data_IF_567312222124
#
_entry.id   IF_567312222124
#
_cell.length_a   1.000
_cell.length_b   1.000
_cell.length_c   1.000
_cell.angle_alpha   90.00
_cell.angle_beta   90.00
_cell.angle_gamma   90.00
#
_symmetry.space_group_name_H-M   'P 1'
#
loop_
_entity.id
_entity.type
_entity.pdbx_description
1 polymer ?
#
# COMPACT_ATOMS: atom_id res chain seq x y z
N UNK A 1 -7.86 -26.83 19.19
CA UNK A 1 -7.16 -28.23 18.06
C UNK A 1 -5.93 -27.80 17.28
N UNK A 2 -4.90 -28.09 17.92
CA UNK A 2 -3.45 -28.12 17.17
C UNK A 2 -3.03 -28.58 16.04
N UNK A 3 -3.16 -30.13 16.37
CA UNK A 3 -2.94 -31.19 14.87
C UNK A 3 -4.36 -31.74 14.92
N UNK A 4 -4.52 -32.19 13.96
CA UNK A 4 -5.35 -33.18 13.37
C UNK A 4 -5.07 -34.59 12.71
N UNK A 5 -5.15 -35.73 13.51
CA UNK A 5 -4.95 -36.93 12.95
C UNK A 5 -5.87 -37.70 12.21
N UNK A 6 -6.79 -37.73 12.80
CA UNK A 6 -8.00 -38.75 12.53
C UNK A 6 -7.93 -38.41 11.06
N UNK A 7 -8.34 -39.31 10.15
CA UNK A 7 -8.81 -39.37 9.23
C UNK A 7 -10.42 -39.43 8.94
N UNK A 8 -11.24 -40.43 9.79
CA UNK A 8 -12.37 -40.23 9.88
C UNK A 8 -13.59 -38.55 9.99
N UNK A 9 -12.79 -38.01 10.98
CA UNK A 9 -12.92 -36.54 11.79
C UNK A 9 -12.90 -35.61 10.47
N UNK A 10 -11.45 -35.59 10.07
CA UNK A 10 -11.01 -35.22 8.59
C UNK A 10 -12.20 -34.50 7.51
N UNK A 11 -12.39 -36.38 7.47
CA UNK A 11 -13.70 -36.45 6.31
C UNK A 11 -14.81 -36.15 6.40
N UNK A 12 -15.11 -36.12 8.28
CA UNK A 12 -16.78 -35.65 8.42
C UNK A 12 -16.40 -34.37 8.39
N UNK A 13 -15.11 -33.24 9.13
CA UNK A 13 -15.33 -31.74 8.80
C UNK A 13 -15.45 -31.33 7.61
N UNK A 14 -14.86 -32.11 6.50
CA UNK A 14 -14.63 -31.89 5.24
C UNK A 14 -16.04 -31.54 5.00
N UNK A 15 -17.07 -32.30 5.24
CA UNK A 15 -18.93 -31.84 4.18
C UNK A 15 -19.39 -30.60 5.08
N UNK A 16 -18.46 -29.74 5.87
CA UNK A 16 -19.40 -28.25 6.69
C UNK A 16 -18.86 -27.24 5.42
N UNK A 17 -19.81 -26.42 5.35
CA UNK A 17 -19.88 -25.38 4.63
C UNK A 17 -18.80 -24.33 5.25
N UNK A 18 -18.88 -24.12 6.35
CA UNK A 18 -17.85 -23.41 7.58
C UNK A 18 -16.74 -24.03 8.49
N UNK A 19 -15.57 -23.66 8.23
CA UNK A 19 -14.59 -24.59 8.85
C UNK A 19 -13.68 -23.55 9.10
N UNK A 20 -13.13 -23.77 10.93
CA UNK A 20 -12.36 -22.79 11.64
C UNK A 20 -11.25 -23.60 12.31
N UNK A 21 -10.39 -23.68 11.51
CA UNK A 21 -9.00 -24.57 12.11
C UNK A 21 -8.38 -23.82 12.28
N UNK A 22 -7.98 -22.19 12.58
CA UNK A 22 -7.10 -21.47 13.00
C UNK A 22 -6.24 -21.75 13.80
N UNK A 23 -6.19 -22.54 14.78
CA UNK A 23 -5.06 -23.51 15.70
C UNK A 23 -4.18 -24.32 15.33
N UNK A 24 -4.76 -25.15 13.98
CA UNK A 24 -4.41 -26.51 12.92
C UNK A 24 -2.78 -26.01 12.38
N UNK A 25 -1.89 -26.22 13.48
CA UNK A 25 -0.51 -25.82 13.00
C UNK A 25 -0.04 -26.63 11.67
N UNK A 26 -0.66 -28.24 11.66
CA UNK A 26 0.17 -29.10 10.75
C UNK A 26 -0.92 -29.94 10.55
N UNK A 27 -1.12 -30.77 9.32
CA UNK A 27 -2.17 -31.75 9.00
C UNK A 27 -0.81 -33.04 8.05
N UNK A 28 -1.37 -33.90 8.48
CA UNK A 28 -0.37 -35.02 6.95
C UNK A 28 -1.43 -34.85 6.14
N UNK A 29 -0.69 -35.23 5.01
CA UNK A 29 -1.01 -35.25 3.71
C UNK A 29 -2.79 -36.56 3.69
N UNK A 30 -2.68 -37.21 3.96
CA UNK A 30 -3.99 -38.15 4.02
C UNK A 30 -4.99 -37.74 4.60
N UNK A 31 -4.50 -37.05 5.97
CA UNK A 31 -5.78 -36.28 6.44
C UNK A 31 -6.19 -34.63 5.62
N UNK A 32 -5.07 -34.16 5.47
CA UNK A 32 -5.53 -33.31 4.03
C UNK A 32 -6.15 -33.45 3.27
N UNK A 33 -6.07 -34.75 2.46
CA UNK A 33 -7.26 -35.20 1.43
C UNK A 33 -8.17 -35.87 2.18
N UNK A 34 -8.42 -36.77 3.65
CA UNK A 34 -9.70 -36.76 3.83
C UNK A 34 -10.74 -35.35 3.90
N UNK A 35 -9.66 -34.02 4.26
CA UNK A 35 -10.36 -33.11 4.98
C UNK A 35 -11.16 -32.28 3.76
N UNK A 36 -10.04 -32.27 2.33
CA UNK A 36 -10.79 -31.54 0.83
C UNK A 36 -11.38 -32.22 -0.20
N UNK A 37 -11.13 -33.14 0.03
CA UNK A 37 -11.50 -34.43 -0.83
C UNK A 37 -12.85 -34.91 -0.03
N UNK A 38 -13.73 -34.44 0.71
CA UNK A 38 -14.56 -35.09 1.56
C UNK A 38 -15.80 -35.40 0.45
N UNK A 39 -16.93 -36.34 0.48
CA UNK A 39 -17.92 -36.98 -0.72
C UNK A 39 -18.93 -35.65 -0.35
N UNK A 40 -19.23 -35.06 0.58
CA UNK A 40 -19.70 -34.10 1.22
C UNK A 40 -19.53 -32.66 1.08
N UNK A 41 -18.64 -32.69 0.32
CA UNK A 41 -17.86 -31.49 0.22
C UNK A 41 -18.65 -30.33 -0.55
N UNK A 42 -19.09 -29.49 -0.03
CA UNK A 42 -19.91 -28.37 -0.57
C UNK A 42 -18.75 -26.73 -0.67
N UNK A 43 -19.07 -26.02 -1.37
CA UNK A 43 -18.56 -24.68 -1.01
C UNK A 43 -17.83 -24.20 -0.02
N UNK A 44 -17.09 -23.85 0.62
CA UNK A 44 -16.55 -23.73 1.93
C UNK A 44 -15.58 -22.19 2.43
N UNK A 45 -16.25 -21.41 3.60
CA UNK A 45 -15.46 -21.20 3.90
C UNK A 45 -14.34 -22.02 5.19
N UNK A 46 -12.64 -21.31 5.13
CA UNK A 46 -11.82 -22.15 5.39
C UNK A 46 -10.86 -21.53 5.85
N UNK A 47 -10.73 -21.34 7.66
CA UNK A 47 -9.82 -20.51 8.36
C UNK A 47 -8.80 -21.98 8.70
N UNK A 48 -7.28 -21.97 8.34
CA UNK A 48 -6.15 -22.50 8.40
C UNK A 48 -5.15 -21.53 9.16
N UNK A 49 -4.70 -22.46 10.50
CA UNK A 49 -3.89 -21.84 11.24
C UNK A 49 -2.12 -22.57 10.53
N UNK A 50 -2.33 -23.14 9.28
CA UNK A 50 -1.24 -24.00 8.82
C UNK A 50 0.36 -22.84 8.65
N UNK A 51 1.36 -22.61 9.09
CA UNK A 51 2.68 -21.86 8.54
C UNK A 51 3.43 -22.42 7.52
N UNK A 52 3.21 -23.67 7.06
CA UNK A 52 3.69 -24.36 5.87
C UNK A 52 2.53 -25.42 5.76
N UNK A 53 2.04 -25.45 4.02
CA UNK A 53 1.26 -26.06 3.23
C UNK A 53 2.39 -27.57 2.45
N UNK A 54 1.91 -28.91 2.34
CA UNK A 54 2.56 -29.95 2.06
C UNK A 54 2.08 -30.00 0.87
N UNK A 55 2.52 -29.97 -0.42
CA UNK A 55 2.48 -30.56 -1.74
C UNK A 55 1.14 -31.13 -1.89
N UNK A 56 0.68 -32.29 -1.34
CA UNK A 56 -0.58 -33.34 -0.85
C UNK A 56 -1.37 -32.70 -0.28
N UNK A 57 -1.42 -31.85 0.20
CA UNK A 57 -2.48 -31.07 1.08
C UNK A 57 -2.80 -29.88 -0.14
N UNK A 58 -1.85 -29.18 -0.75
CA UNK A 58 -2.49 -27.98 -1.80
C UNK A 58 -2.85 -28.92 -2.80
N UNK A 59 -2.45 -29.72 -3.00
CA UNK A 59 -3.02 -30.41 -4.39
C UNK A 59 -4.68 -30.77 -4.58
N UNK A 60 -5.09 -31.57 -3.01
CA UNK A 60 -6.21 -31.97 -2.36
C UNK A 60 -7.12 -30.29 -2.53
N UNK A 61 -6.84 -29.43 -1.86
CA UNK A 61 -7.31 -27.49 -1.97
C UNK A 61 -7.37 -26.97 -3.07
N UNK A 62 -6.80 -27.28 -3.76
CA UNK A 62 -6.77 -27.05 -5.36
C UNK A 62 -7.93 -27.80 -6.15
N UNK A 63 -8.15 -28.97 -5.87
CA UNK A 63 -9.03 -30.22 -6.36
C UNK A 63 -10.09 -29.51 -6.27
N UNK A 64 -10.35 -29.15 -4.69
CA UNK A 64 -11.73 -28.81 -4.03
C UNK A 64 -12.42 -27.27 -4.32
N UNK A 65 -11.23 -26.32 -4.97
CA UNK A 65 -11.49 -25.26 -5.45
C UNK A 65 -12.16 -25.15 -6.60
N UNK A 66 -11.45 -25.89 -7.66
CA UNK A 66 -11.75 -26.48 -8.99
C UNK A 66 -13.44 -27.01 -8.98
N UNK A 67 -13.33 -27.82 -7.98
CA UNK A 67 -14.71 -28.77 -8.13
C UNK A 67 -15.70 -28.21 -7.50
N UNK A 68 -15.62 -27.58 -6.21
CA UNK A 68 -16.67 -26.97 -5.72
C UNK A 68 -16.81 -25.39 -4.87
N UNK A 69 -15.85 -25.15 -4.71
CA UNK A 69 -15.43 -23.64 -4.90
C UNK A 69 -14.95 -23.54 -3.23
N UNK A 70 -13.97 -22.68 -3.15
CA UNK A 70 -13.87 -22.81 -1.67
C UNK A 70 -13.32 -20.83 -1.29
N UNK A 71 -13.12 -20.56 0.11
CA UNK A 71 -12.64 -19.70 0.60
C UNK A 71 -11.45 -20.13 1.62
N UNK A 72 -10.30 -20.05 0.80
CA UNK A 72 -9.30 -20.37 1.33
C UNK A 72 -8.80 -18.63 2.64
N UNK A 73 -8.41 -19.04 4.05
CA UNK A 73 -7.88 -17.76 5.08
C UNK A 73 -6.80 -18.71 5.64
N UNK A 74 -5.67 -18.38 4.98
CA UNK A 74 -4.14 -19.12 5.08
C UNK A 74 -3.43 -17.95 6.29
N UNK A 75 -3.65 -17.53 7.14
CA UNK A 75 -3.32 -16.39 7.80
C UNK A 75 -1.80 -16.32 8.50
N UNK A 76 -1.46 -17.92 8.66
CA UNK A 76 -0.24 -18.01 9.53
C UNK A 76 0.92 -18.51 8.55
N UNK A 77 0.22 -18.60 7.36
CA UNK A 77 1.27 -19.09 6.04
C UNK A 77 2.36 -18.31 5.74
N UNK A 78 3.40 -18.56 5.79
CA UNK A 78 4.88 -17.94 5.70
C UNK A 78 5.15 -17.57 4.41
N UNK A 79 5.39 -18.78 3.56
CA UNK A 79 5.51 -18.60 2.13
C UNK A 79 4.85 -19.60 1.44
N UNK A 80 4.58 -19.11 0.32
CA UNK A 80 3.50 -19.77 -1.22
C UNK A 80 5.50 -20.72 -2.07
N UNK A 81 6.33 -21.36 -2.19
CA UNK A 81 7.05 -22.27 -2.76
C UNK A 81 6.36 -22.22 -4.05
N UNK A 82 6.44 -22.44 -5.57
CA UNK A 82 6.12 -22.55 -6.44
C UNK A 82 4.92 -23.56 -6.86
N UNK A 83 6.17 -25.11 -6.17
CA UNK A 83 5.10 -25.83 -6.40
C UNK A 83 3.90 -26.55 -5.57
N UNK A 84 3.79 -25.69 -4.83
CA UNK A 84 2.33 -25.27 -3.99
C UNK A 84 1.49 -24.12 -4.43
N UNK A 85 2.09 -22.85 -5.14
CA UNK A 85 1.25 -22.23 -5.68
C UNK A 85 0.54 -22.99 -7.12
N UNK A 86 1.33 -23.73 -7.79
CA UNK A 86 0.62 -24.81 -9.09
C UNK A 86 0.07 -25.51 -8.52
N UNK A 87 -0.31 -26.30 -7.10
CA UNK A 87 -0.70 -27.23 -6.54
C UNK A 87 -2.08 -26.75 -6.18
N UNK A 88 -2.29 -25.72 -5.48
CA UNK A 88 -3.32 -24.38 -4.96
C UNK A 88 -4.22 -24.30 -6.57
N UNK A 89 -3.20 -23.80 -7.57
CA UNK A 89 -4.33 -22.90 -8.47
C UNK A 89 -5.81 -23.68 -9.21
N UNK A 90 -6.64 -22.30 -8.63
CA UNK A 90 -7.90 -22.76 -8.93
C UNK A 90 -8.28 -21.57 -8.87
N UNK A 91 -10.21 -21.46 -9.14
CA UNK A 91 -11.28 -20.49 -8.97
C UNK A 91 -11.32 -19.83 -7.81
N UNK A 92 -10.79 -20.14 -6.95
CA UNK A 92 -11.20 -20.04 -5.58
C UNK A 92 -11.28 -18.80 -4.82
N UNK A 93 -11.25 -18.09 -3.24
CA UNK A 93 -10.05 -17.65 -3.13
C UNK A 93 -9.26 -17.46 -2.23
N UNK A 94 -8.88 -16.57 -2.01
CA UNK A 94 -7.09 -17.33 -1.11
C UNK A 94 -6.91 -15.75 -0.25
N UNK A 95 -6.62 -16.08 1.02
CA UNK A 95 -6.27 -14.63 1.74
C UNK A 95 -5.03 -15.04 2.49
N UNK A 96 -4.18 -14.12 2.59
CA UNK A 96 -2.62 -14.70 2.85
C UNK A 96 -2.11 -13.46 4.00
N UNK A 97 -1.75 -13.58 5.14
CA UNK A 97 -1.30 -12.27 5.99
C UNK A 97 0.08 -12.07 6.45
N UNK A 98 0.44 -13.44 6.43
CA UNK A 98 2.08 -13.39 6.13
C UNK A 98 3.02 -13.74 4.91
N UNK A 99 2.51 -14.03 4.22
CA UNK A 99 3.20 -14.24 2.67
C UNK A 99 3.65 -12.70 2.81
N UNK A 100 5.57 -12.47 2.37
CA UNK A 100 5.91 -11.19 2.22
C UNK A 100 6.16 -11.27 0.72
N UNK A 101 6.52 -12.48 -0.16
CA UNK A 101 7.11 -12.74 -1.71
C UNK A 101 6.85 -13.57 -1.99
N UNK A 102 6.39 -13.38 -3.78
CA UNK A 102 6.41 -14.58 -4.34
C UNK A 102 7.69 -14.39 -5.34
N UNK A 103 7.58 -15.55 -6.05
CA UNK A 103 8.24 -15.56 -7.36
C UNK A 103 7.47 -15.45 -8.48
N UNK A 104 7.86 -14.98 -9.38
CA UNK A 104 7.25 -14.84 -10.77
C UNK A 104 6.26 -16.37 -11.33
N UNK A 105 6.53 -17.47 -11.20
CA UNK A 105 5.55 -18.80 -11.43
C UNK A 105 4.93 -18.72 -10.23
N UNK A 106 5.04 -18.65 -8.98
CA UNK A 106 3.88 -18.62 -8.33
C UNK A 106 3.14 -17.17 -8.25
N UNK A 107 2.88 -16.19 -9.21
CA UNK A 107 2.25 -15.25 -8.49
C UNK A 107 1.82 -16.11 -10.13
N UNK A 108 2.16 -16.21 -11.23
CA UNK A 108 1.33 -16.67 -12.37
C UNK A 108 0.04 -17.85 -12.05
N UNK A 109 0.85 -18.56 -10.84
CA UNK A 109 0.12 -19.80 -10.53
C UNK A 109 -0.85 -19.41 -9.69
N UNK A 110 -0.87 -18.28 -8.86
CA UNK A 110 -1.86 -17.68 -7.97
C UNK A 110 -3.08 -16.62 -8.80
N UNK A 111 -2.43 -16.15 -9.80
CA UNK A 111 -3.44 -15.10 -10.51
C UNK A 111 -4.55 -15.76 -11.23
N UNK A 112 -4.42 -17.14 -10.59
CA UNK A 112 -6.01 -18.17 -11.04
C UNK A 112 -6.99 -18.10 -10.29
N UNK A 113 -6.80 -17.39 -8.90
CA UNK A 113 -8.21 -17.76 -8.30
C UNK A 113 -8.69 -16.11 -8.74
N UNK A 114 -9.86 -16.42 -8.06
CA UNK A 114 -11.33 -15.22 -8.67
C UNK A 114 -10.62 -13.96 -7.72
N UNK A 115 -10.34 -14.18 -6.57
CA UNK A 115 -9.87 -13.16 -5.57
C UNK A 115 -8.50 -13.39 -4.74
N UNK A 116 -7.63 -12.61 -4.80
CA UNK A 116 -6.15 -13.30 -4.05
C UNK A 116 -6.18 -12.04 -2.84
N UNK A 117 -5.83 -11.81 -1.58
CA UNK A 117 -5.82 -11.13 -0.99
C UNK A 117 -3.93 -11.18 -0.25
N UNK A 118 -3.23 -10.36 -0.21
CA UNK A 118 -1.75 -10.82 0.07
C UNK A 118 -1.59 -9.60 0.88
N UNK A 119 -1.66 -9.73 2.21
CA UNK A 119 -1.76 -8.42 3.50
C UNK A 119 -0.02 -8.11 3.73
N UNK A 120 0.85 -8.73 3.53
CA UNK A 120 2.19 -8.36 3.48
C UNK A 120 3.57 -8.58 2.48
N UNK A 121 2.80 -9.06 1.52
CA UNK A 121 2.96 -9.30 0.25
C UNK A 121 3.79 -7.49 0.01
N UNK A 122 4.92 -7.65 0.04
CA UNK A 122 6.08 -6.38 -0.22
C UNK A 122 7.17 -6.90 -1.29
N UNK A 123 7.50 -8.27 -1.47
CA UNK A 123 8.54 -8.17 -2.99
C UNK A 123 7.98 -9.37 -3.40
N UNK A 124 7.78 -8.20 -4.70
CA UNK A 124 6.90 -9.05 -5.83
C UNK A 124 7.42 -8.01 -7.32
N UNK A 125 7.53 -8.84 -7.95
CA UNK A 125 8.50 -8.31 -9.54
C UNK A 125 6.79 -7.63 -10.27
N UNK A 126 7.85 -6.50 -10.64
CA UNK A 126 7.26 -5.62 -12.34
C UNK A 126 6.36 -7.00 -13.22
N UNK A 127 6.54 -8.47 -13.56
CA UNK A 127 6.53 -8.93 -14.06
C UNK A 127 5.09 -9.44 -13.50
N UNK A 128 5.10 -10.06 -12.31
CA UNK A 128 3.73 -10.40 -11.55
C UNK A 128 3.06 -9.41 -11.48
N UNK A 129 3.24 -7.93 -11.37
CA UNK A 129 2.41 -6.62 -10.93
C UNK A 129 1.44 -6.29 -12.21
N UNK A 130 2.21 -6.73 -13.33
CA UNK A 130 1.55 -6.46 -14.88
C UNK A 130 0.63 -7.68 -14.87
N UNK A 131 1.21 -8.71 -14.58
CA UNK A 131 -0.07 -9.83 -14.66
C UNK A 131 -1.26 -9.84 -13.53
N UNK A 132 -1.20 -9.18 -12.87
CA UNK A 132 -1.96 -8.82 -11.80
C UNK A 132 -3.16 -7.59 -12.18
N UNK A 133 -2.02 -6.93 -13.11
CA UNK A 133 -2.69 -5.85 -13.92
C UNK A 133 -4.37 -5.67 -14.91
N UNK A 134 -4.12 -7.47 -15.67
CA UNK A 134 -5.01 -7.46 -16.24
C UNK A 134 -5.75 -8.38 -16.44
N UNK A 135 -5.72 -9.25 -14.98
CA UNK A 135 -7.15 -9.87 -14.57
C UNK A 135 -7.71 -9.35 -13.43
N UNK A 136 -7.60 -8.67 -13.02
CA UNK A 136 -8.24 -8.00 -11.60
C UNK A 136 -8.16 -8.74 -10.68
N UNK A 137 -8.76 -8.66 -9.39
CA UNK A 137 -9.03 -9.69 -8.29
C UNK A 137 -7.86 -9.95 -7.11
N UNK A 138 -6.45 -9.39 -7.46
CA UNK A 138 -5.29 -9.45 -6.88
C UNK A 138 -4.97 -8.23 -6.02
N UNK A 139 -5.31 -8.82 -4.78
CA UNK A 139 -4.97 -7.10 -4.01
C UNK A 139 -4.18 -7.44 -2.78
N UNK A 140 -2.76 -6.49 -3.18
CA UNK A 140 -1.59 -6.35 -2.43
C UNK A 140 -1.63 -5.33 -1.20
N UNK A 141 -1.65 -5.78 -0.14
CA UNK A 141 -1.69 -3.98 0.99
C UNK A 141 -0.24 -4.19 1.55
N UNK A 142 0.45 -4.89 1.13
CA UNK A 142 2.13 -4.79 1.76
C UNK A 142 3.44 -3.90 0.87
N UNK A 143 2.82 -3.48 -0.48
CA UNK A 143 3.13 -3.38 -1.25
C UNK A 143 3.98 -1.80 -0.71
N UNK A 144 5.60 -1.80 -0.81
CA UNK A 144 6.48 -0.94 -1.21
C UNK A 144 7.38 0.23 -1.62
N UNK A 145 7.36 -0.63 -3.00
CA UNK A 145 7.33 -0.24 -4.31
C UNK A 145 6.87 -0.15 -5.29
N UNK A 146 7.00 0.77 -6.25
CA UNK A 146 5.44 0.86 -7.14
C UNK A 146 6.35 1.20 -8.88
N UNK A 147 6.71 0.33 -9.32
CA UNK A 147 7.90 0.50 -10.68
C UNK A 147 6.58 0.25 -11.92
N UNK A 148 5.79 -0.59 -11.69
CA UNK A 148 5.20 -1.01 -12.93
C UNK A 148 4.08 0.02 -13.15
N UNK A 149 4.35 0.22 -14.54
CA UNK A 149 3.19 1.61 -15.04
C UNK A 149 2.17 0.41 -15.31
N UNK A 150 1.71 -0.60 -16.02
CA UNK A 150 0.43 -0.95 -16.08
C UNK A 150 -0.18 -1.40 -14.93
N UNK A 151 0.73 -1.79 -13.21
CA UNK A 151 0.13 -1.73 -12.26
C UNK A 151 -1.15 -0.43 -12.11
N UNK A 152 0.17 0.34 -11.90
CA UNK A 152 -0.31 1.66 -11.90
C UNK A 152 -1.62 2.16 -12.39
N UNK A 153 -1.60 1.63 -13.16
CA UNK A 153 -2.36 2.50 -14.51
C UNK A 153 -4.16 1.58 -14.36
N UNK A 154 -4.32 1.00 -13.43
CA UNK A 154 -5.18 0.34 -13.27
C UNK A 154 -5.58 -0.24 -11.80
N UNK A 155 -4.57 0.32 -10.83
CA UNK A 155 -4.87 0.02 -9.40
C UNK A 155 -6.38 0.58 -8.70
N UNK A 156 -6.48 1.99 -9.10
CA UNK A 156 -7.65 2.69 -8.84
C UNK A 156 -8.90 2.14 -9.82
N UNK A 157 -8.81 1.93 -10.70
CA UNK A 157 -9.83 1.79 -11.46
C UNK A 157 -10.54 0.14 -11.32
N UNK A 158 -9.97 -0.66 -11.61
CA UNK A 158 -10.13 -2.10 -10.58
C UNK A 158 -11.10 -2.13 -9.88
N UNK A 159 -12.07 -2.74 -9.72
CA UNK A 159 -13.17 -2.51 -8.97
C UNK A 159 -13.17 -3.41 -7.61
N UNK A 160 -11.76 -4.15 -7.20
CA UNK A 160 -11.29 -4.29 -5.97
C UNK A 160 -11.11 -3.29 -4.80
N UNK A 161 -12.13 -3.06 -4.10
CA UNK A 161 -12.45 -1.96 -3.18
C UNK A 161 -11.48 -1.97 -2.19
N UNK A 162 -10.40 -2.44 -2.25
CA UNK A 162 -9.08 -2.99 -0.99
C UNK A 162 -7.72 -2.18 -1.76
N UNK A 163 -7.25 -1.93 -2.50
CA UNK A 163 -6.01 -1.58 -2.59
C UNK A 163 -5.32 -0.50 -1.56
N UNK A 164 -4.75 -1.24 -0.63
CA UNK A 164 -4.28 -0.51 0.34
C UNK A 164 -2.56 -0.07 -0.02
N UNK A 165 -2.41 1.01 -0.20
CA UNK A 165 -1.10 1.74 -0.85
C UNK A 165 -0.61 2.47 0.58
N UNK A 166 -0.67 2.25 1.62
CA UNK A 166 -0.49 2.66 2.82
C UNK A 166 0.68 2.42 3.29
N UNK A 167 1.52 1.45 2.61
CA UNK A 167 3.14 0.82 3.26
C UNK A 167 3.91 1.55 1.89
N UNK A 168 3.25 2.33 0.92
CA UNK A 168 4.13 2.56 -0.56
C UNK A 168 5.01 3.29 -0.15
N UNK A 169 6.23 3.09 0.23
CA UNK A 169 7.34 4.38 0.10
C UNK A 169 8.11 5.01 -0.93
N UNK A 170 8.14 4.20 -2.03
CA UNK A 170 9.12 4.59 -3.13
C UNK A 170 8.11 4.36 -4.34
N UNK A 171 7.73 5.28 -5.08
CA UNK A 171 7.17 5.04 -6.73
C UNK A 171 7.91 5.67 -7.58
N UNK A 172 8.31 4.93 -9.01
CA UNK A 172 8.39 5.78 -10.13
C UNK A 172 7.78 6.66 -10.42
N UNK A 173 8.58 7.69 -11.13
CA UNK A 173 7.83 8.99 -11.73
C UNK A 173 7.02 8.37 -12.87
N UNK A 174 7.20 8.14 -13.79
CA UNK A 174 6.11 7.08 -14.60
C UNK A 174 5.21 6.58 -14.03
N UNK A 175 5.09 5.61 -12.97
CA UNK A 175 3.95 4.82 -12.27
C UNK A 175 3.25 5.52 -11.83
N UNK A 176 3.71 7.15 -10.82
CA UNK A 176 3.33 7.98 -10.34
C UNK A 176 2.52 8.95 -11.39
N UNK A 177 2.63 9.41 -12.32
CA UNK A 177 1.92 9.71 -13.81
C UNK A 177 1.02 8.64 -14.26
N UNK A 178 1.34 7.52 -14.15
CA UNK A 178 0.14 6.37 -14.50
C UNK A 178 -0.71 6.16 -12.95
N UNK A 179 -0.37 6.30 -12.20
CA UNK A 179 -1.27 6.38 -10.74
C UNK A 179 -2.13 7.74 -10.91
N UNK A 180 -2.08 8.88 -10.91
CA UNK A 180 -2.69 10.13 -11.14
C UNK A 180 -3.94 9.93 -12.11
N UNK A 181 -3.18 9.40 -13.33
CA UNK A 181 -4.61 9.32 -14.24
C UNK A 181 -5.31 8.16 -14.22
N UNK A 182 -4.79 7.65 -13.35
CA UNK A 182 -5.78 6.19 -13.39
C UNK A 182 -7.05 6.52 -12.16
N UNK A 183 -6.34 7.49 -11.07
CA UNK A 183 -6.86 8.12 -9.95
C UNK A 183 -8.23 9.39 -10.54
N UNK A 184 -7.86 9.74 -11.20
CA UNK A 184 -8.44 10.72 -12.13
C UNK A 184 -9.53 10.19 -12.60
N UNK A 185 -9.41 9.06 -13.77
CA UNK A 185 -9.92 8.24 -14.06
C UNK A 185 -11.18 7.24 -13.41
N UNK A 186 -11.09 6.91 -12.53
CA UNK A 186 -12.02 6.00 -11.40
C UNK A 186 -12.93 6.96 -10.94
N UNK A 187 -12.65 8.50 -10.60
CA UNK A 187 -12.97 9.38 -9.35
C UNK A 187 -13.58 8.72 -8.21
N UNK A 188 -12.00 8.16 -8.04
CA UNK A 188 -11.70 7.98 -6.28
C UNK A 188 -11.00 8.96 -5.95
N UNK A 189 -11.80 9.66 -4.34
CA UNK A 189 -11.89 11.24 -4.25
C UNK A 189 -10.70 11.19 -3.04
N UNK A 190 -9.65 10.03 -3.01
CA UNK A 190 -8.47 9.15 -2.05
C UNK A 190 -7.68 8.33 -2.57
N UNK A 191 -6.40 9.22 -2.55
CA UNK A 191 -5.16 8.01 -3.15
C UNK A 191 -4.25 8.32 -1.66
N UNK A 192 -4.40 7.36 -0.39
CA UNK A 192 -3.78 7.40 0.62
C UNK A 192 -2.20 6.70 0.48
N UNK A 193 -1.54 7.38 0.47
CA UNK A 193 0.11 7.52 0.71
C UNK A 193 0.91 7.76 1.63
N UNK A 194 0.88 7.17 2.88
CA UNK A 194 1.44 8.03 4.01
C UNK A 194 2.54 8.02 4.32
N UNK A 195 3.32 6.53 3.87
CA UNK A 195 4.86 5.98 3.56
C UNK A 195 5.46 6.43 2.42
N UNK A 196 4.68 7.51 1.59
CA UNK A 196 5.62 7.92 0.85
C UNK A 196 6.96 8.62 1.03
N UNK A 197 8.36 8.36 0.80
CA UNK A 197 9.52 8.93 0.72
C UNK A 197 10.16 10.24 -0.33
N UNK A 198 9.29 10.03 -1.45
CA UNK A 198 9.99 11.00 -2.36
C UNK A 198 8.36 10.88 -3.68
N UNK A 199 8.29 12.42 -3.86
CA UNK A 199 7.29 12.69 -4.59
C UNK A 199 8.16 13.69 -5.78
N UNK A 200 8.20 13.24 -6.77
CA UNK A 200 8.25 14.10 -8.42
C UNK A 200 7.42 14.44 -9.02
N UNK A 201 6.48 13.25 -9.27
CA UNK A 201 5.46 13.89 -10.14
C UNK A 201 4.55 14.55 -10.00
N UNK A 202 4.10 15.62 -10.98
CA UNK A 202 3.31 16.53 -10.38
C UNK A 202 2.18 16.10 -10.46
N UNK A 203 1.44 15.40 -11.48
CA UNK A 203 0.38 15.19 -11.92
C UNK A 203 -0.13 14.43 -10.36
N UNK A 204 0.62 13.60 -9.83
CA UNK A 204 0.12 13.20 -8.62
C UNK A 204 0.37 13.78 -7.71
N UNK A 205 1.03 15.19 -7.24
CA UNK A 205 0.89 15.94 -6.23
C UNK A 205 -0.43 16.99 -6.48
N UNK A 206 -1.12 17.19 -7.79
CA UNK A 206 -2.42 17.58 -8.21
C UNK A 206 -3.51 16.99 -7.76
N UNK A 207 -3.17 15.40 -7.80
CA UNK A 207 -4.36 14.47 -7.32
C UNK A 207 -4.50 14.79 -6.18
N UNK A 208 -3.21 14.37 -5.47
CA UNK A 208 -3.36 14.56 -3.85
C UNK A 208 -4.08 15.94 -3.31
N UNK A 209 -4.06 16.99 -3.73
CA UNK A 209 -4.00 18.28 -3.68
C UNK A 209 -5.64 18.64 -3.58
N UNK A 210 -6.22 18.27 -4.52
CA UNK A 210 -7.79 17.52 -5.05
C UNK A 210 -8.55 17.19 -4.05
N UNK A 211 -7.79 16.35 -2.97
CA UNK A 211 -8.84 16.03 -2.12
C UNK A 211 -9.20 16.14 -1.07
N UNK A 212 -10.23 15.69 -0.36
CA UNK A 212 -11.25 16.94 0.64
C UNK A 212 -10.47 16.05 2.02
N UNK A 213 -10.67 17.29 2.89
CA UNK A 213 -10.20 16.94 4.16
C UNK A 213 -8.64 16.67 4.46
N UNK A 214 -8.17 16.05 4.74
CA UNK A 214 -6.27 16.29 5.41
C UNK A 214 -5.74 15.58 4.72
N UNK A 215 -4.46 16.13 4.15
CA UNK A 215 -3.64 15.31 3.22
C UNK A 215 -2.48 14.88 4.24
N UNK A 216 -2.29 13.77 4.03
CA UNK A 216 -1.26 13.27 4.98
C UNK A 216 -0.15 12.34 4.66
N UNK A 217 0.79 13.09 4.43
CA UNK A 217 2.44 12.43 3.82
C UNK A 217 3.51 12.90 4.71
N UNK A 218 3.22 12.08 6.38
CA UNK A 218 4.15 12.11 7.09
C UNK A 218 5.64 11.81 7.25
N UNK A 219 5.80 11.01 6.40
CA UNK A 219 7.09 9.99 5.39
C UNK A 219 7.75 11.19 4.44
N UNK A 220 7.33 11.88 3.98
CA UNK A 220 7.86 12.75 2.52
C UNK A 220 9.22 13.49 3.53
N UNK A 221 10.02 12.75 2.40
CA UNK A 221 11.39 13.20 2.73
C UNK A 221 11.92 14.23 1.41
N UNK A 222 11.56 13.66 0.21
CA UNK A 222 12.02 14.53 -1.13
C UNK A 222 10.92 14.82 -2.02
N UNK A 223 10.61 16.11 -2.15
CA UNK A 223 9.88 16.38 -2.67
C UNK A 223 10.49 17.53 -4.20
N UNK A 224 10.10 17.55 -5.81
CA UNK A 224 10.26 18.14 -6.12
C UNK A 224 9.73 19.93 -6.15
N UNK A 225 10.33 20.96 -6.48
CA UNK A 225 10.03 21.89 -6.49
C UNK A 225 8.25 22.33 -6.96
N UNK A 226 8.22 21.38 -8.05
CA UNK A 226 6.92 21.75 -8.96
C UNK A 226 5.94 20.76 -8.33
N UNK A 227 6.14 19.63 -7.79
CA UNK A 227 5.45 18.72 -6.75
C UNK A 227 4.95 19.40 -5.97
N UNK A 228 5.82 20.29 -4.72
CA UNK A 228 5.73 20.71 -3.86
C UNK A 228 4.74 22.17 -3.78
N UNK A 229 4.71 22.52 -4.78
CA UNK A 229 3.86 23.74 -5.43
C UNK A 229 2.75 23.24 -5.61
N UNK A 230 2.18 21.91 -6.30
CA UNK A 230 1.22 21.30 -6.64
C UNK A 230 0.57 20.94 -5.17
N UNK A 231 1.38 20.16 -4.27
CA UNK A 231 0.73 20.08 -2.87
C UNK A 231 0.28 20.91 -2.19
N UNK A 232 0.65 22.30 -2.18
CA UNK A 232 0.53 23.36 -1.24
C UNK A 232 -1.06 23.73 -1.84
N UNK A 233 -1.52 23.92 -3.05
CA UNK A 233 -2.87 23.68 -3.43
C UNK A 233 -3.52 23.46 -2.94
N UNK A 234 -3.31 22.37 -1.78
CA UNK A 234 -4.50 21.89 -1.24
C UNK A 234 -5.18 22.87 -0.30
N UNK A 235 -6.33 22.31 -0.22
CA UNK A 235 -7.66 23.71 0.48
C UNK A 235 -7.76 22.55 1.60
N UNK A 236 -7.16 22.61 2.98
CA UNK A 236 -6.84 21.72 4.01
C UNK A 236 -5.50 21.70 4.92
N UNK A 237 -5.96 21.33 5.86
CA UNK A 237 -4.33 20.62 6.41
C UNK A 237 -3.67 19.82 5.80
N UNK A 238 -2.36 20.00 5.69
CA UNK A 238 -0.91 19.26 5.22
C UNK A 238 -0.22 18.65 6.24
N UNK A 239 0.00 17.48 6.07
CA UNK A 239 1.10 17.36 6.78
C UNK A 239 2.05 16.58 6.41
N UNK A 240 3.55 17.35 6.22
CA UNK A 240 4.86 17.05 5.61
C UNK A 240 5.61 17.16 6.55
N UNK A 241 5.63 16.30 8.17
CA UNK A 241 6.45 16.64 8.89
C UNK A 241 8.25 15.59 8.63
N UNK A 242 7.82 14.75 7.50
CA UNK A 242 8.57 13.85 6.81
C UNK A 242 9.85 15.02 6.23
N UNK A 243 9.85 16.47 5.79
CA UNK A 243 10.71 17.32 5.21
C UNK A 243 10.98 18.03 6.48
N UNK A 244 12.83 17.65 6.69
CA UNK A 244 13.18 17.54 7.93
C UNK A 244 14.26 19.29 7.45
N UNK A 245 14.68 19.60 6.03
CA UNK A 245 15.34 20.49 5.14
C UNK A 245 14.25 21.20 4.19
N UNK A 246 14.18 22.91 4.42
CA UNK A 246 13.75 23.32 2.50
C UNK A 246 14.92 23.96 1.83
N UNK A 247 15.06 22.94 1.18
CA UNK A 247 16.39 23.56 -0.26
C UNK A 247 15.80 25.03 -0.69
N UNK A 248 16.82 25.56 -1.20
CA UNK A 248 16.33 27.39 -2.00
C UNK A 248 14.99 27.35 -3.11
N UNK A 249 15.61 26.41 -3.68
CA UNK A 249 14.10 26.39 -4.82
C UNK A 249 12.83 26.02 -4.31
N UNK A 250 12.85 24.96 -3.04
CA UNK A 250 11.44 24.74 -2.71
C UNK A 250 11.16 25.64 -1.84
N UNK A 251 11.87 26.27 -0.68
CA UNK A 251 11.84 27.82 -0.12
C UNK A 251 10.61 28.94 -1.22
N UNK A 252 11.41 28.88 -2.29
CA UNK A 252 10.70 29.95 -3.47
C UNK A 252 9.53 29.32 -3.87
N UNK A 253 9.62 28.31 -4.06
CA UNK A 253 8.37 27.48 -4.62
C UNK A 253 7.20 27.66 -3.77
N UNK A 254 7.16 27.27 -2.57
CA UNK A 254 6.47 27.58 -1.27
C UNK A 254 5.92 28.94 -0.64
N UNK A 255 6.88 29.75 -1.04
CA UNK A 255 6.46 31.67 -0.95
C UNK A 255 5.61 31.94 -1.77
N UNK A 256 5.92 31.94 -3.60
CA UNK A 256 5.04 31.85 -4.32
C UNK A 256 3.26 31.00 -4.20
N UNK A 257 3.78 29.76 -3.83
CA UNK A 257 2.18 28.85 -4.09
C UNK A 257 1.19 29.38 -2.70
N UNK A 258 2.17 29.62 -1.45
CA UNK A 258 1.57 30.06 -0.39
C UNK A 258 0.48 31.19 -0.52
N UNK A 259 1.09 32.31 -1.65
CA UNK A 259 0.05 33.42 -1.92
C UNK A 259 -1.04 33.40 -2.08
N UNK A 260 -2.14 32.23 -2.60
CA UNK A 260 -3.20 32.15 -3.01
C UNK A 260 -3.76 31.19 -1.71
N UNK A 261 -3.37 30.89 -0.46
CA UNK A 261 -3.74 30.03 0.51
C UNK A 261 -4.21 30.92 1.40
N UNK A 262 -5.56 30.59 1.77
CA UNK A 262 -5.93 31.27 3.47
C UNK A 262 -5.68 30.93 4.52
N UNK A 263 -4.94 29.52 4.69
CA UNK A 263 -5.01 28.86 5.68
C UNK A 263 -3.36 28.43 5.98
N UNK A 264 -2.92 28.38 7.02
CA UNK A 264 -2.02 28.30 7.58
C UNK A 264 -0.89 26.66 7.47
N UNK A 265 0.18 26.92 6.09
CA UNK A 265 0.69 25.70 6.41
C UNK A 265 1.80 25.51 8.03
N UNK A 266 1.73 24.43 7.96
CA UNK A 266 2.29 23.79 9.39
C UNK A 266 3.20 22.88 8.96
N UNK A 267 4.75 23.45 8.44
CA UNK A 267 5.95 22.54 8.17
C UNK A 267 6.69 21.57 9.29
N UNK A 268 5.91 20.61 10.23
CA UNK A 268 6.49 20.36 11.95
C UNK A 268 7.94 19.88 11.58
N UNK A 269 8.14 19.27 10.22
CA UNK A 269 9.42 18.31 10.40
C UNK A 269 10.81 19.55 9.73
N UNK A 270 10.75 20.85 9.44
CA UNK A 270 11.67 21.48 8.85
C UNK A 270 12.54 22.10 10.52
N UNK A 271 13.58 21.72 10.70
CA UNK A 271 14.84 21.90 11.75
C UNK A 271 15.78 22.60 10.69
N UNK A 272 16.24 22.85 9.45
CA UNK A 272 17.37 23.45 9.25
C UNK A 272 16.33 24.31 8.12
N UNK A 273 17.06 25.42 8.16
CA UNK A 273 17.02 26.49 6.70
C UNK A 273 18.37 27.51 6.89
N UNK A 274 18.76 27.33 5.30
CA UNK A 274 19.64 28.13 4.42
C UNK A 274 19.30 29.77 4.88
N UNK A 275 20.72 30.65 4.86
CA UNK A 275 20.27 31.97 4.57
C UNK A 275 19.25 32.22 3.52
N UNK A 276 19.82 31.40 2.48
CA UNK A 276 19.51 31.77 0.92
C UNK A 276 17.51 31.51 1.32
N UNK A 277 17.91 30.31 1.95
CA UNK A 277 16.04 29.79 1.47
C UNK A 277 15.09 30.47 2.42
N UNK A 278 15.40 31.33 3.48
CA UNK A 278 14.76 32.52 4.67
C UNK A 278 14.76 33.24 3.66
N UNK A 279 15.77 33.96 3.13
CA UNK A 279 15.17 35.25 2.52
C UNK A 279 14.35 34.87 1.28
N UNK A 280 14.74 33.68 0.60
CA UNK A 280 12.93 33.03 -0.62
C UNK A 280 12.07 33.14 0.27
N UNK A 281 11.85 32.41 0.97
CA UNK A 281 10.27 31.78 2.16
C UNK A 281 10.04 33.30 2.83
N UNK A 282 10.86 34.20 3.12
CA UNK A 282 10.21 35.46 3.88
C UNK A 282 9.52 36.15 2.54
N UNK A 283 9.46 35.58 1.17
CA UNK A 283 8.82 36.65 0.42
C UNK A 283 7.40 36.07 0.22
N UNK A 284 6.94 35.29 1.33
CA UNK A 284 5.49 34.89 0.83
C UNK A 284 4.50 35.89 1.36
N UNK A 285 3.54 35.83 0.88
CA UNK A 285 2.31 36.29 1.46
C UNK A 285 1.12 35.38 1.76
N UNK A 286 1.49 34.61 1.97
CA UNK A 286 0.74 33.33 2.91
C UNK A 286 1.21 33.33 4.59
N UNK A 287 0.37 32.45 5.04
CA UNK A 287 0.81 32.29 6.21
C UNK A 287 1.69 30.86 5.98
N UNK A 288 2.60 30.80 7.44
CA UNK A 288 3.64 29.35 7.01
C UNK A 288 3.98 29.60 8.79
N UNK A 289 3.63 27.92 9.19
CA UNK A 289 4.67 27.57 10.76
C UNK A 289 5.84 26.59 10.83
N UNK A 290 6.60 26.89 11.33
CA UNK A 290 7.82 26.06 11.57
C UNK A 290 8.25 26.03 12.93
N UNK A 291 7.13 25.36 13.71
CA UNK A 291 7.62 25.00 15.09
C UNK A 291 8.79 24.47 15.75
N UNK A 292 9.49 24.04 14.88
CA UNK A 292 10.59 23.07 14.97
C UNK A 292 11.74 23.20 14.49
N UNK A 293 11.85 24.35 13.96
CA UNK A 293 13.07 25.29 13.30
C UNK A 293 13.91 25.43 14.41
N UNK A 294 15.23 24.86 14.37
CA UNK A 294 16.27 25.24 15.36
C UNK A 294 17.70 25.27 14.85
N UNK A 295 17.79 25.68 13.55
CA UNK A 295 19.04 25.62 13.18
C UNK A 295 18.60 26.74 11.56
N UNK A 296 18.60 27.50 12.70
CA UNK A 296 19.08 28.76 11.49
C UNK A 296 19.97 30.15 12.09
N UNK A 297 20.37 31.02 11.05
CA UNK A 297 21.05 32.04 11.49
C UNK A 297 20.44 32.85 12.09
N UNK A 298 21.10 34.15 13.02
CA UNK A 298 20.42 34.71 13.60
C UNK A 298 19.81 36.06 12.96
N UNK A 299 20.26 36.02 11.70
CA UNK A 299 20.54 37.35 10.96
C UNK A 299 19.30 36.75 9.78
N UNK A 300 19.12 35.22 8.93
CA UNK A 300 17.88 34.68 8.71
C UNK A 300 16.80 35.05 9.39
N UNK A 301 16.51 34.37 10.87
CA UNK A 301 15.55 34.49 11.76
C UNK A 301 14.80 35.55 11.87
N UNK A 302 15.91 37.09 11.97
CA UNK A 302 15.75 38.42 11.66
C UNK A 302 14.41 38.93 10.62
N UNK A 303 15.43 38.17 9.39
CA UNK A 303 14.76 38.36 8.18
C UNK A 303 12.85 37.81 8.54
N UNK A 304 13.12 36.45 8.47
CA UNK A 304 11.65 35.33 8.89
C UNK A 304 10.61 36.50 9.56
N UNK A 305 11.08 36.71 10.65
CA UNK A 305 10.23 37.50 11.67
C UNK A 305 9.45 38.54 11.60
N UNK A 306 10.23 39.87 10.13
CA UNK A 306 9.53 40.77 9.68
C UNK A 306 8.55 40.38 8.90
N UNK A 307 8.34 39.38 8.01
CA UNK A 307 7.04 39.20 7.90
C UNK A 307 5.67 38.02 8.97
N UNK A 308 4.86 38.54 8.60
CA UNK A 308 4.11 38.29 9.42
C UNK A 308 3.07 36.98 9.27
N UNK A 309 3.19 36.74 8.23
CA UNK A 309 2.98 35.46 7.91
C UNK A 309 3.66 34.47 8.12
N UNK A 310 4.92 34.71 8.79
CA UNK A 310 5.57 33.61 9.33
C UNK A 310 5.82 33.28 11.04
N UNK A 311 5.26 32.18 10.89
CA UNK A 311 5.62 32.16 12.65
C UNK A 311 6.91 30.96 13.26
N UNK A 312 7.65 31.51 13.85
CA UNK A 312 8.87 30.53 14.36
C UNK A 312 8.54 29.66 15.40
N UNK A 313 9.48 29.36 15.96
CA UNK A 313 9.93 28.65 17.49
C UNK A 313 10.03 29.87 18.32
N UNK A 314 9.15 29.86 19.20
CA UNK A 314 9.76 30.52 20.97
C UNK A 314 11.14 30.62 21.26
#
# INVERSE_FOLDING_TARGET
MTSLTSIPLATKLGGQNFMNLGSLATVSDDVGRALFMSPDAKNIELYLGLKELSLGTAKAMGERGRTVGAHFHMNELESIPDEIAEALSCKAAIRCSKVTMLSDRAAKALNQFNHSHMYALSDVSNEALEMFSKRGGFMIHGLKKLDCVPFASTVMSNNSSFLDLNQLATISDEAADALAKDAIRSNRGVVPLPALKSLNSVALAEVLAAQKGNLRLPKLEKVSDAALGALVAHKGPIDLSGLTTLPVPQAAALAKALAGREDELVLNGVQELSDEAARALAETKGRISLPRLTKISEASAAVLRKNAGISLPK
#
